data_IF_810144822039
#
_entry.id   IF_810144822039
#
_cell.length_a   1.000
_cell.length_b   1.000
_cell.length_c   1.000
_cell.angle_alpha   90.00
_cell.angle_beta   90.00
_cell.angle_gamma   90.00
#
_symmetry.space_group_name_H-M   'P 1'
#
loop_
_entity.id
_entity.type
_entity.pdbx_description
1 polymer ?
#
# COMPACT_ATOMS: atom_id res chain seq x y z
N UNK A 1 -8.49 -21.42 19.14
CA UNK A 1 -7.16 -20.82 19.47
C UNK A 1 -7.95 -18.99 19.00
N UNK A 2 -8.49 -18.02 20.46
CA UNK A 2 -8.56 -16.74 19.64
C UNK A 2 -7.62 -15.87 19.64
N UNK A 3 -7.64 -15.60 18.54
CA UNK A 3 -6.31 -14.14 18.49
C UNK A 3 -6.87 -12.90 18.57
N UNK A 4 -6.37 -11.82 19.70
CA UNK A 4 -7.22 -10.76 19.45
C UNK A 4 -5.88 -9.96 19.04
N UNK A 5 -6.06 -9.28 17.30
CA UNK A 5 -4.67 -8.28 17.14
C UNK A 5 -5.44 -6.96 17.88
N UNK A 6 -4.46 -6.60 18.49
CA UNK A 6 -4.03 -4.83 19.07
C UNK A 6 -3.30 -4.41 18.56
N UNK A 7 -3.26 -2.90 18.10
CA UNK A 7 -2.82 -1.66 17.42
C UNK A 7 -1.56 -1.53 18.37
N UNK A 8 -0.14 -1.03 18.05
CA UNK A 8 0.25 -0.17 18.69
C UNK A 8 1.28 0.01 18.29
N UNK A 9 2.20 0.88 18.46
CA UNK A 9 3.39 1.86 18.38
C UNK A 9 4.91 1.55 19.16
N UNK A 10 6.00 1.86 18.67
CA UNK A 10 7.15 1.84 19.37
C UNK A 10 7.30 3.49 19.61
N UNK A 11 7.40 3.76 20.66
CA UNK A 11 7.80 5.19 21.08
C UNK A 11 9.21 5.63 21.35
N UNK A 12 10.15 4.37 20.98
CA UNK A 12 11.48 4.61 21.02
C UNK A 12 11.71 3.61 22.13
N UNK A 13 11.11 3.94 23.05
CA UNK A 13 11.28 2.67 24.53
C UNK A 13 10.95 1.97 24.48
N UNK A 14 9.39 1.88 24.62
CA UNK A 14 8.66 0.48 25.00
C UNK A 14 7.48 0.38 23.39
N UNK A 15 6.92 -0.81 23.51
CA UNK A 15 5.67 -1.26 22.37
C UNK A 15 4.18 -0.49 23.53
N UNK A 16 3.60 0.63 22.88
CA UNK A 16 2.68 1.14 23.61
C UNK A 16 1.31 1.06 22.95
N UNK A 17 0.72 0.12 22.90
CA UNK A 17 -1.15 -0.34 23.02
C UNK A 17 -1.66 1.29 22.41
N UNK A 18 -2.34 1.55 21.31
CA UNK A 18 -2.41 2.40 20.99
C UNK A 18 -3.87 2.57 21.58
N UNK A 19 -5.05 1.70 22.01
CA UNK A 19 -6.19 1.65 22.95
C UNK A 19 -5.69 0.92 24.03
N UNK A 20 -6.63 1.56 24.91
CA UNK A 20 -6.31 0.59 25.90
C UNK A 20 -7.10 -0.83 26.33
N UNK A 21 -6.42 -1.64 27.20
CA UNK A 21 -7.13 -2.88 26.84
C UNK A 21 -6.55 -3.82 27.86
N UNK A 22 -7.49 -4.55 29.04
CA UNK A 22 -7.56 -5.10 30.31
C UNK A 22 -6.99 -6.62 29.70
N UNK A 23 -5.53 -6.74 30.25
CA UNK A 23 -4.67 -7.84 30.04
C UNK A 23 -4.36 -8.18 31.41
N UNK A 24 -4.62 -9.77 31.82
CA UNK A 24 -4.07 -10.12 32.80
C UNK A 24 -2.80 -10.16 33.17
N UNK A 25 -1.97 -10.23 34.18
CA UNK A 25 -0.53 -10.77 34.43
C UNK A 25 -0.27 -11.78 33.64
N UNK A 26 0.68 -11.89 33.38
CA UNK A 26 1.39 -13.27 32.60
C UNK A 26 0.84 -13.83 31.44
N UNK A 27 -0.55 -12.85 30.64
CA UNK A 27 -0.89 -13.38 29.46
C UNK A 27 -0.19 -13.54 28.25
N UNK A 28 -0.02 -14.58 27.77
CA UNK A 28 0.85 -14.58 26.70
C UNK A 28 0.52 -14.30 25.04
N UNK A 29 1.87 -13.35 25.08
CA UNK A 29 1.65 -12.68 24.06
C UNK A 29 2.43 -12.74 22.62
N UNK A 30 1.90 -12.73 21.63
CA UNK A 30 3.09 -13.04 20.53
C UNK A 30 3.22 -11.42 19.52
N UNK A 31 4.18 -11.03 19.31
CA UNK A 31 4.07 -9.44 19.05
C UNK A 31 4.95 -9.99 17.59
N UNK A 32 4.05 -8.96 16.43
CA UNK A 32 4.74 -8.86 15.15
C UNK A 32 5.03 -7.77 15.15
N UNK A 33 6.23 -7.64 14.80
CA UNK A 33 7.12 -5.79 14.54
C UNK A 33 7.04 -6.18 12.49
N UNK A 34 6.27 -5.03 12.18
CA UNK A 34 6.54 -4.88 10.53
C UNK A 34 7.66 -3.92 10.45
N UNK A 35 8.78 -4.33 10.09
CA UNK A 35 10.05 -3.21 9.27
C UNK A 35 9.17 -2.83 8.34
N UNK A 36 9.73 -1.62 8.15
CA UNK A 36 9.90 -0.82 7.19
C UNK A 36 10.64 -0.99 6.00
N UNK A 37 9.65 -2.16 5.26
CA UNK A 37 10.47 -2.91 4.16
C UNK A 37 10.79 -2.14 2.97
N UNK A 38 11.89 -2.60 2.11
CA UNK A 38 12.40 -1.61 1.15
C UNK A 38 11.50 -1.76 0.09
N UNK A 39 10.01 -1.96 0.30
CA UNK A 39 8.99 -1.94 0.08
C UNK A 39 8.07 -0.50 -0.57
N UNK A 40 9.08 0.36 0.58
CA UNK A 40 8.42 1.31 0.62
C UNK A 40 9.01 2.52 -0.02
N UNK A 41 10.51 1.82 -0.68
CA UNK A 41 11.43 2.19 -1.45
C UNK A 41 10.85 2.31 -2.88
N UNK A 42 10.51 0.74 -3.15
CA UNK A 42 10.30 0.17 -4.28
C UNK A 42 8.68 0.45 -4.79
N UNK A 43 7.99 1.26 -3.95
CA UNK A 43 6.55 1.75 -4.28
C UNK A 43 6.92 3.07 -4.38
N UNK A 44 7.77 4.16 -3.79
CA UNK A 44 8.14 4.94 -4.71
C UNK A 44 8.60 5.10 -5.80
N UNK A 45 9.22 4.28 -5.83
CA UNK A 45 10.30 4.00 -7.36
C UNK A 45 8.96 3.61 -8.53
N UNK A 46 8.14 2.15 -8.24
CA UNK A 46 6.60 2.24 -8.75
C UNK A 46 5.74 3.50 -9.16
N UNK A 47 5.64 4.15 -8.43
CA UNK A 47 5.06 5.21 -8.49
C UNK A 47 5.19 6.79 -9.42
N UNK A 48 6.75 6.76 -9.40
CA UNK A 48 7.86 7.56 -10.37
C UNK A 48 7.94 7.03 -11.62
N UNK A 49 7.63 5.39 -11.77
CA UNK A 49 7.51 5.23 -13.37
C UNK A 49 6.28 5.69 -13.83
N UNK A 50 5.39 5.00 -12.88
CA UNK A 50 3.57 5.20 -13.65
C UNK A 50 3.69 6.67 -13.67
N UNK A 51 4.02 7.38 -12.52
CA UNK A 51 4.13 8.93 -13.21
C UNK A 51 4.55 9.61 -14.73
N UNK A 52 5.93 8.91 -14.75
CA UNK A 52 6.42 9.06 -16.24
C UNK A 52 5.59 8.65 -17.50
N UNK A 53 5.07 7.32 -17.17
CA UNK A 53 3.97 6.42 -18.41
C UNK A 53 3.31 7.42 -18.63
N UNK A 54 2.55 8.10 -17.28
CA UNK A 54 0.83 8.75 -17.47
C UNK A 54 1.55 10.45 -17.87
N UNK A 55 2.11 10.82 -17.80
CA UNK A 55 2.89 12.26 -18.68
C UNK A 55 3.56 11.97 -20.20
N UNK A 56 3.58 10.62 -20.63
CA UNK A 56 3.93 10.37 -21.70
C UNK A 56 2.89 9.69 -22.39
N UNK A 57 1.92 9.11 -21.76
CA UNK A 57 0.45 8.68 -23.00
C UNK A 57 0.06 10.05 -22.65
N UNK A 58 0.20 11.32 -22.39
CA UNK A 58 -0.92 12.49 -22.96
C UNK A 58 0.31 13.39 -23.18
N UNK A 59 1.47 13.61 -23.47
CA UNK A 59 1.93 14.33 -23.78
C UNK A 59 1.93 15.06 -25.66
N UNK A 60 2.86 15.78 -26.36
CA UNK A 60 2.37 16.57 -27.79
C UNK A 60 2.60 15.18 -28.37
N UNK A 61 3.56 14.18 -28.18
CA UNK A 61 3.79 12.93 -28.81
C UNK A 61 3.15 11.86 -28.89
N UNK A 62 1.48 11.96 -28.44
CA UNK A 62 0.75 11.18 -28.21
C UNK A 62 -0.01 10.87 -29.33
N UNK A 63 0.14 9.59 -30.01
CA UNK A 63 0.11 8.64 -31.40
C UNK A 63 -1.59 9.01 -31.44
N UNK A 64 -2.04 9.13 -32.52
CA UNK A 64 -4.41 9.53 -32.52
C UNK A 64 -3.74 7.95 -33.33
N UNK A 65 -5.17 7.34 -32.24
CA UNK A 65 -5.88 6.15 -31.84
C UNK A 65 -7.02 6.75 -32.73
N UNK A 66 -7.08 6.04 -34.12
CA UNK A 66 -8.08 5.91 -34.89
C UNK A 66 -9.54 4.78 -34.49
N UNK A 67 -10.68 5.26 -34.96
CA UNK A 67 -12.14 4.91 -34.39
C UNK A 67 -11.83 3.50 -35.07
N UNK A 68 -11.14 3.09 -36.25
CA UNK A 68 -10.63 1.93 -36.81
C UNK A 68 -10.00 0.95 -35.61
N UNK A 69 -8.79 1.54 -34.86
CA UNK A 69 -8.43 0.47 -34.04
C UNK A 69 -9.43 -0.14 -32.93
N UNK A 70 -10.44 -0.06 -33.04
CA UNK A 70 -11.12 -0.36 -31.49
C UNK A 70 -11.75 -1.47 -32.38
N UNK A 71 -11.45 -2.56 -32.27
CA UNK A 71 -11.24 -4.38 -32.49
C UNK A 71 -13.14 -4.29 -32.61
N UNK A 72 -13.76 -4.05 -31.18
CA UNK A 72 -15.33 -4.23 -31.70
C UNK A 72 -16.02 -3.21 -30.52
N UNK A 73 -16.89 -2.53 -31.61
CA UNK A 73 -17.69 -1.55 -31.45
C UNK A 73 -18.64 -1.60 -30.13
N UNK A 74 -18.44 -0.62 -28.96
CA UNK A 74 -20.09 -1.02 -28.25
C UNK A 74 -20.99 -0.77 -28.85
N UNK A 75 -21.81 -1.63 -28.68
CA UNK A 75 -23.35 -1.62 -29.05
C UNK A 75 -24.15 -0.38 -28.38
N UNK A 76 -24.70 0.51 -29.55
CA UNK A 76 -25.57 1.52 -29.56
C UNK A 76 -26.85 1.63 -28.96
#
# INVERSE_FOLDING_TARGET
>A
MNVLTLKAHYDGERICLDEPVDLPPDTPLVVAVFQADDAEAERADWTALAKKALARAYADDEPDYPSDMVREKPSQ
#
